data_IF_734456336217
#
_entry.id   IF_734456336217
#
_cell.length_a   1.000
_cell.length_b   1.000
_cell.length_c   1.000
_cell.angle_alpha   90.00
_cell.angle_beta   90.00
_cell.angle_gamma   90.00
#
_symmetry.space_group_name_H-M   'P 1'
#
loop_
_entity.id
_entity.type
_entity.pdbx_description
1 polymer ?
#
# COMPACT_ATOMS: atom_id res chain seq x y z
N UNK A 1 11.51 7.01 -8.36
CA UNK A 1 12.86 6.68 -8.99
C UNK A 1 13.36 5.34 -8.52
N UNK A 2 14.28 5.91 -7.51
CA UNK A 2 15.38 5.13 -7.17
C UNK A 2 14.66 3.68 -6.33
N UNK A 3 13.24 3.86 -5.82
CA UNK A 3 12.90 2.55 -5.10
C UNK A 3 11.87 1.57 -6.14
N UNK A 4 11.74 1.64 -7.41
CA UNK A 4 11.41 0.88 -8.41
C UNK A 4 12.17 -0.65 -8.23
N UNK A 5 11.62 -1.69 -8.18
CA UNK A 5 11.94 -3.21 -8.82
C UNK A 5 11.90 -3.79 -10.30
N UNK A 6 10.68 -2.85 -10.87
CA UNK A 6 10.37 -3.13 -12.06
C UNK A 6 10.51 -1.85 -12.78
N UNK A 7 11.95 -1.36 -13.67
CA UNK A 7 12.34 -0.57 -14.21
C UNK A 7 11.40 -0.28 -15.53
N UNK A 8 10.34 -1.22 -16.34
CA UNK A 8 9.87 -1.24 -17.21
C UNK A 8 8.71 -0.75 -17.30
N UNK A 9 8.00 -1.49 -15.78
CA UNK A 9 6.54 -0.38 -15.31
C UNK A 9 6.63 0.36 -14.12
N UNK A 10 7.92 0.96 -13.69
CA UNK A 10 7.94 1.73 -13.09
C UNK A 10 7.29 1.52 -11.23
N UNK A 11 7.16 0.52 -11.06
CA UNK A 11 6.96 -0.27 -9.98
C UNK A 11 7.13 -1.00 -9.22
N UNK A 12 7.41 -0.59 -7.83
CA UNK A 12 7.93 -1.49 -6.97
C UNK A 12 7.38 -2.78 -6.30
N UNK A 13 7.52 -3.74 -6.58
CA UNK A 13 7.22 -5.28 -6.39
C UNK A 13 7.58 -5.69 -5.08
N UNK A 14 7.05 -5.79 -3.81
CA UNK A 14 7.89 -6.72 -2.89
C UNK A 14 6.30 -8.13 -2.65
N UNK A 15 7.16 -9.01 -2.41
CA UNK A 15 6.62 -10.48 -2.40
C UNK A 15 7.46 -10.77 -0.55
N UNK A 16 6.28 -11.62 0.21
CA UNK A 16 6.54 -11.54 1.57
C UNK A 16 7.37 -10.59 2.63
N UNK A 17 6.47 -8.89 2.42
CA UNK A 17 7.49 -7.92 3.08
C UNK A 17 7.24 -7.76 4.26
N UNK A 18 7.80 -7.24 4.97
CA UNK A 18 7.35 -6.81 6.39
C UNK A 18 7.15 -5.11 6.44
N UNK A 19 6.32 -4.64 7.06
CA UNK A 19 5.55 -3.71 7.17
C UNK A 19 5.75 -2.70 8.63
N UNK A 20 6.47 -1.54 7.99
CA UNK A 20 6.99 -0.91 9.56
C UNK A 20 5.47 0.35 9.23
N UNK A 21 4.69 0.37 10.39
CA UNK A 21 3.40 1.18 9.98
C UNK A 21 3.85 2.23 11.28
N UNK A 22 4.13 3.58 10.81
CA UNK A 22 4.41 4.61 12.25
C UNK A 22 3.69 6.23 11.58
N UNK A 23 3.14 7.23 12.66
CA UNK A 23 2.44 8.28 12.86
C UNK A 23 3.71 9.48 12.58
N UNK A 24 5.58 8.71 12.66
CA UNK A 24 6.28 9.52 13.04
C UNK A 24 7.27 9.99 11.76
N UNK A 25 7.64 11.17 11.80
CA UNK A 25 8.59 11.70 10.41
C UNK A 25 10.01 10.62 10.65
N UNK A 26 10.64 10.15 9.60
CA UNK A 26 11.99 9.39 9.64
C UNK A 26 12.68 10.22 9.02
N UNK A 27 13.88 10.95 9.79
CA UNK A 27 14.34 12.19 8.95
C UNK A 27 15.84 11.08 9.55
N UNK A 28 16.36 10.34 10.53
CA UNK A 28 17.54 10.03 10.64
C UNK A 28 17.71 8.11 10.82
N UNK A 29 18.47 8.07 9.93
CA UNK A 29 18.64 6.39 9.85
C UNK A 29 18.51 5.50 11.02
N UNK A 30 19.30 6.27 11.83
CA UNK A 30 19.92 5.66 13.12
C UNK A 30 18.55 4.89 14.48
N UNK A 31 17.47 5.80 14.26
CA UNK A 31 16.13 5.39 14.54
C UNK A 31 15.42 4.14 14.22
N UNK A 32 15.80 3.54 12.58
CA UNK A 32 15.10 2.40 12.60
C UNK A 32 16.21 1.71 11.97
N UNK A 33 17.48 1.99 12.29
CA UNK A 33 18.95 0.97 12.40
C UNK A 33 18.60 -0.45 12.91
N UNK A 34 18.27 -0.54 14.29
CA UNK A 34 18.36 -1.98 15.20
C UNK A 34 17.32 -2.29 14.36
N UNK A 35 15.66 -1.89 13.42
CA UNK A 35 14.96 -2.59 13.15
C UNK A 35 15.57 -3.13 11.54
N UNK A 36 16.65 -2.38 10.88
CA UNK A 36 16.59 -2.98 10.04
C UNK A 36 18.20 -4.14 10.00
N UNK A 37 18.98 -3.78 10.44
CA UNK A 37 19.65 -5.37 10.88
C UNK A 37 19.00 -6.61 11.18
N UNK A 38 17.78 -6.61 11.93
CA UNK A 38 17.08 -7.56 12.31
C UNK A 38 16.48 -8.33 11.20
N UNK A 39 15.88 -7.01 9.98
CA UNK A 39 15.33 -7.61 8.99
C UNK A 39 16.37 -8.20 8.19
N UNK A 40 17.36 -7.72 7.84
CA UNK A 40 18.76 -7.73 6.76
C UNK A 40 18.76 -9.44 7.06
N UNK A 41 18.95 -9.95 8.77
CA UNK A 41 18.78 -11.10 8.89
C UNK A 41 17.87 -12.48 8.52
N UNK A 42 16.54 -12.17 8.18
CA UNK A 42 15.92 -12.60 7.52
C UNK A 42 15.59 -12.76 6.02
N UNK A 43 16.65 -11.27 5.28
CA UNK A 43 16.44 -11.38 4.03
C UNK A 43 15.25 -10.69 3.24
N UNK A 44 13.85 -10.86 4.12
CA UNK A 44 12.71 -10.25 3.26
C UNK A 44 12.64 -8.45 3.41
N UNK A 45 11.70 -8.36 1.94
CA UNK A 45 11.91 -6.64 1.37
C UNK A 45 11.07 -6.29 3.06
N UNK A 46 11.71 -4.83 2.60
CA UNK A 46 10.51 -3.87 3.91
C UNK A 46 9.45 -3.12 3.39
N UNK A 47 8.64 -2.47 3.94
CA UNK A 47 7.54 -1.56 3.33
C UNK A 47 7.40 -0.57 4.79
N UNK A 48 8.05 0.93 4.47
CA UNK A 48 7.93 1.70 5.49
C UNK A 48 6.97 2.64 5.26
N UNK A 49 5.90 2.71 5.77
CA UNK A 49 4.29 3.88 6.37
C UNK A 49 4.46 4.82 6.83
N UNK A 50 5.15 5.64 6.94
CA UNK A 50 5.48 6.73 7.86
C UNK A 50 4.88 8.10 7.23
N UNK A 51 4.93 9.14 8.14
CA UNK A 51 4.17 10.50 7.84
C UNK A 51 4.86 10.96 6.46
N UNK A 52 6.58 11.31 7.11
CA UNK A 52 7.42 11.47 6.10
C UNK A 52 8.56 10.55 6.10
N UNK A 53 9.53 10.37 5.31
CA UNK A 53 11.01 9.92 4.85
C UNK A 53 11.91 10.46 4.44
N UNK A 54 12.64 11.75 4.78
CA UNK A 54 13.90 12.59 4.32
C UNK A 54 15.06 12.56 5.36
N UNK A 55 15.42 13.74 4.83
CA UNK A 55 17.11 14.10 5.63
C UNK A 55 17.94 13.04 5.40
N UNK A 56 18.42 12.88 5.95
CA UNK A 56 19.66 11.44 5.71
C UNK A 56 19.31 10.21 5.71
N UNK A 57 17.91 9.86 5.85
CA UNK A 57 17.58 8.81 5.81
C UNK A 57 16.78 8.24 4.87
N UNK A 58 16.39 8.68 3.89
CA UNK A 58 16.18 8.71 2.56
C UNK A 58 17.05 8.53 1.61
N UNK A 59 18.09 9.52 1.39
CA UNK A 59 19.22 8.79 0.56
C UNK A 59 19.87 7.28 1.02
N UNK A 60 20.13 7.16 2.10
CA UNK A 60 20.81 5.86 2.46
C UNK A 60 20.07 4.34 2.22
N UNK A 61 18.36 4.84 2.50
CA UNK A 61 17.77 3.94 2.48
C UNK A 61 18.34 3.72 0.37
N UNK A 62 17.47 4.85 -0.18
CA UNK A 62 18.05 4.34 -1.58
C UNK A 62 19.50 3.81 -2.23
N UNK A 63 20.56 4.09 -1.66
CA UNK A 63 21.72 3.85 -1.71
C UNK A 63 21.91 2.34 -1.30
N UNK A 64 21.41 1.92 -0.37
CA UNK A 64 21.63 0.47 -0.15
C UNK A 64 20.57 -0.38 -0.83
N UNK A 65 19.06 -0.03 -1.26
CA UNK A 65 18.53 -0.71 -2.40
C UNK A 65 19.29 -0.60 -3.53
N UNK A 66 20.00 0.22 -4.39
CA UNK A 66 21.05 0.42 -5.47
C UNK A 66 21.92 -0.80 -5.13
N UNK A 67 22.53 -0.82 -4.64
CA UNK A 67 23.66 -1.72 -4.24
C UNK A 67 23.41 -3.51 -3.99
N UNK A 68 21.52 -3.48 -3.77
CA UNK A 68 20.99 -5.08 -3.65
C UNK A 68 21.21 -5.14 -2.52
N UNK A 69 21.72 -4.48 -1.52
CA UNK A 69 22.25 -5.23 -0.20
C UNK A 69 20.76 -5.35 0.41
N UNK A 70 19.94 -4.50 0.36
CA UNK A 70 18.56 -3.94 1.21
C UNK A 70 17.27 -4.02 0.47
N UNK A 71 16.28 -4.57 0.48
CA UNK A 71 14.47 -4.05 -0.55
C UNK A 71 14.03 -3.71 0.61
N UNK A 72 14.09 -2.40 0.05
CA UNK A 72 13.23 -1.32 1.08
C UNK A 72 12.50 -0.35 -0.58
N UNK A 73 11.27 0.00 0.47
CA UNK A 73 10.36 1.13 -0.03
C UNK A 73 9.79 2.30 1.10
N UNK A 74 9.93 3.52 0.60
CA UNK A 74 8.79 3.82 1.38
C UNK A 74 8.11 5.16 1.27
N UNK A 75 6.95 5.07 2.14
CA UNK A 75 5.31 5.44 1.07
C UNK A 75 5.11 6.77 2.35
N UNK A 76 4.43 7.18 1.95
CA UNK A 76 3.55 8.33 2.63
C UNK A 76 2.22 8.10 3.38
N UNK A 77 2.26 7.90 4.83
CA UNK A 77 1.18 7.54 5.08
C UNK A 77 -0.07 8.62 4.44
N UNK A 78 -1.03 7.82 4.46
CA UNK A 78 -2.19 8.39 4.30
C UNK A 78 -2.79 9.21 4.91
N UNK A 79 -4.17 10.08 4.15
CA UNK A 79 -4.60 11.18 5.20
C UNK A 79 -3.55 12.36 6.22
N UNK A 80 -4.52 12.81 7.42
CA UNK A 80 -3.64 14.01 8.20
C UNK A 80 -4.32 14.15 9.37
N UNK A 81 -3.60 14.55 10.64
CA UNK A 81 -4.20 14.57 11.60
C UNK A 81 -5.06 13.25 12.05
N UNK A 82 -6.11 12.93 12.86
CA UNK A 82 -6.54 11.80 13.61
C UNK A 82 -7.19 11.25 12.69
N UNK A 83 -7.35 10.82 11.49
CA UNK A 83 -7.48 10.38 10.03
C UNK A 83 -6.57 9.37 9.66
N UNK A 84 -5.44 10.23 9.92
CA UNK A 84 -4.35 9.34 9.12
C UNK A 84 -4.06 7.84 10.78
N UNK A 85 -4.08 8.24 11.87
CA UNK A 85 -4.08 7.14 12.84
C UNK A 85 -4.79 6.36 12.40
N UNK A 86 -5.95 6.81 12.42
CA UNK A 86 -6.89 5.92 11.83
C UNK A 86 -6.82 4.58 10.65
N UNK A 87 -6.37 5.58 9.70
CA UNK A 87 -5.76 4.66 9.03
C UNK A 87 -4.74 3.86 8.78
N UNK A 88 -3.82 4.38 9.29
CA UNK A 88 -2.65 3.32 10.04
C UNK A 88 -3.28 2.36 11.00
N UNK A 89 -3.84 2.54 11.71
CA UNK A 89 -4.26 1.52 12.25
C UNK A 89 -5.30 0.25 11.35
N UNK A 90 -5.82 0.78 10.65
CA UNK A 90 -6.22 0.04 9.61
C UNK A 90 -5.77 -1.02 8.96
N UNK A 91 -4.60 0.12 8.76
CA UNK A 91 -3.44 -1.10 8.02
C UNK A 91 -2.72 -1.76 8.96
N UNK A 92 -2.36 -1.65 9.98
CA UNK A 92 -1.54 -2.69 11.19
C UNK A 92 -2.68 -3.60 11.34
N UNK A 93 -4.02 -3.67 11.70
CA UNK A 93 -4.80 -4.68 11.93
C UNK A 93 -5.18 -5.45 10.63
N UNK A 94 -5.30 -4.93 9.63
CA UNK A 94 -5.38 -5.72 8.06
C UNK A 94 -3.94 -6.62 8.06
N UNK A 95 -2.70 -6.19 8.09
CA UNK A 95 -1.38 -6.62 8.33
C UNK A 95 -0.84 -7.53 9.50
N UNK A 96 -1.49 -7.54 10.85
CA UNK A 96 -1.42 -7.88 11.77
C UNK A 96 -0.03 -7.42 12.83
N UNK A 97 0.33 -6.25 11.89
CA UNK A 97 1.29 -5.25 12.69
C UNK A 97 0.76 -4.47 14.13
N UNK A 98 1.41 -3.47 14.62
CA UNK A 98 1.38 -2.80 15.38
C UNK A 98 1.60 -1.22 14.93
N UNK A 99 0.81 -0.01 15.19
CA UNK A 99 1.50 1.29 14.71
C UNK A 99 2.38 1.26 15.85
N UNK A 100 3.39 2.14 15.46
CA UNK A 100 4.34 2.83 16.33
C UNK A 100 4.15 4.23 16.49
N UNK A 101 3.67 4.93 17.45
CA UNK A 101 2.97 6.08 17.79
C UNK A 101 3.51 6.15 18.93
N UNK A 102 3.88 7.71 19.21
CA UNK A 102 4.41 8.42 20.17
C UNK A 102 3.12 8.75 20.80
N UNK A 103 2.12 8.49 20.41
CA UNK A 103 0.34 8.37 22.14
C UNK A 103 0.61 7.24 22.41
N UNK A 104 1.30 6.14 22.09
CA UNK A 104 1.40 4.95 22.99
C UNK A 104 2.65 4.67 23.77
N UNK A 105 3.58 5.88 23.74
CA UNK A 105 5.01 5.84 24.20
C UNK A 105 5.68 4.56 23.42
N UNK A 106 5.50 4.61 22.19
CA UNK A 106 6.23 3.74 21.02
C UNK A 106 7.53 4.70 20.97
N UNK A 107 8.86 4.19 20.91
CA UNK A 107 9.82 4.47 20.32
C UNK A 107 10.05 3.58 18.96
N UNK A 108 10.95 4.09 17.61
CA UNK A 108 11.04 3.49 16.44
C UNK A 108 12.15 2.61 16.71
N UNK A 109 13.08 3.01 17.92
CA UNK A 109 14.39 2.01 18.11
C UNK A 109 13.96 0.86 19.35
N UNK A 110 12.61 0.82 19.28
CA UNK A 110 12.50 -0.09 20.58
C UNK A 110 11.47 -1.36 19.72
N UNK A 111 11.29 -0.85 18.31
CA UNK A 111 10.79 -1.39 17.19
C UNK A 111 11.26 -2.87 17.16
N UNK A 112 10.12 -4.03 17.34
CA UNK A 112 10.62 -5.81 17.11
C UNK A 112 10.15 -6.24 15.47
N UNK A 113 10.52 -7.33 15.28
CA UNK A 113 10.16 -7.46 14.32
C UNK A 113 8.62 -8.44 14.31
N UNK A 114 8.29 -8.36 15.76
CA UNK A 114 6.87 -8.87 16.00
C UNK A 114 6.13 -7.55 15.90
N UNK A 115 6.06 -6.41 16.24
CA UNK A 115 5.80 -5.23 15.95
C UNK A 115 4.91 -4.79 14.43
N UNK A 116 5.73 -5.69 13.36
CA UNK A 116 5.83 -5.01 11.95
C UNK A 116 4.70 -6.13 11.12
N UNK A 117 3.89 -4.92 10.64
CA UNK A 117 3.09 -6.12 10.00
C UNK A 117 3.52 -6.78 8.46
N UNK A 118 2.62 -7.42 7.92
CA UNK A 118 3.15 -8.86 6.69
C UNK A 118 1.92 -8.92 6.00
N UNK A 119 2.56 -9.08 4.84
CA UNK A 119 1.51 -9.31 3.75
C UNK A 119 2.28 -10.41 2.60
N UNK A 120 1.70 -10.86 1.64
CA UNK A 120 1.79 -12.12 0.72
C UNK A 120 2.24 -10.85 -0.14
N UNK A 121 1.75 -10.24 -0.91
CA UNK A 121 2.48 -9.15 -1.82
C UNK A 121 2.31 -7.51 -1.57
N UNK A 122 3.13 -6.62 -2.07
CA UNK A 122 3.09 -5.24 -2.19
C UNK A 122 3.16 -4.54 -3.51
N UNK A 123 2.55 -4.44 -4.06
CA UNK A 123 2.54 -3.72 -4.98
C UNK A 123 2.41 -1.78 -4.97
N UNK A 124 3.68 -1.33 -5.05
CA UNK A 124 3.93 0.57 -5.06
C UNK A 124 3.95 1.23 -6.46
N UNK A 125 3.22 2.02 -6.74
CA UNK A 125 3.92 2.59 -7.64
C UNK A 125 3.73 4.36 -7.44
N UNK A 126 3.54 5.24 -8.38
CA UNK A 126 3.45 6.55 -7.84
C UNK A 126 2.41 7.28 -7.13
N UNK A 127 1.47 7.04 -7.61
CA UNK A 127 0.13 7.58 -6.94
C UNK A 127 -0.27 6.44 -6.23
N UNK A 128 -0.32 4.76 -5.79
CA UNK A 128 -0.62 3.95 -5.20
C UNK A 128 0.15 2.92 -4.70
N UNK A 129 -0.58 2.64 -3.41
CA UNK A 129 0.26 1.42 -2.93
C UNK A 129 -1.25 0.60 -2.41
N UNK A 130 -0.83 -1.13 -2.79
CA UNK A 130 -1.42 -2.02 -2.94
C UNK A 130 -0.82 -3.12 -1.99
N UNK A 131 -1.64 -3.33 -1.16
CA UNK A 131 -1.12 -4.36 -0.03
C UNK A 131 -1.92 -5.76 -0.47
N UNK A 132 -1.66 -6.79 -0.42
CA UNK A 132 -2.46 -7.83 -1.20
C UNK A 132 -2.27 -9.26 -0.21
N UNK A 133 -3.26 -9.63 0.42
CA UNK A 133 -3.55 -10.71 1.59
C UNK A 133 -2.55 -10.32 2.58
N UNK A 134 -2.67 -9.17 3.72
CA UNK A 134 -2.50 -8.74 4.72
C UNK A 134 -2.36 -10.17 5.96
N UNK A 135 -1.55 -10.45 6.86
CA UNK A 135 -1.76 -11.46 7.74
C UNK A 135 -2.73 -10.91 9.00
N UNK A 136 -3.43 -10.27 8.64
CA UNK A 136 -4.21 -9.50 9.43
C UNK A 136 -5.36 -11.22 10.30
N UNK A 137 -5.57 -10.46 11.52
CA UNK A 137 -6.57 -11.62 12.05
C UNK A 137 -8.19 -11.12 11.51
N UNK A 138 -8.60 -12.53 11.00
CA UNK A 138 -10.03 -12.47 10.81
C UNK A 138 -10.90 -11.66 11.76
N UNK A 139 -11.09 -11.61 12.83
CA UNK A 139 -11.79 -11.76 14.50
C UNK A 139 -11.18 -9.80 14.48
N UNK A 140 -9.90 -9.84 13.90
CA UNK A 140 -9.90 -8.36 14.75
C UNK A 140 -10.11 -7.59 13.45
N UNK A 141 -10.07 -7.92 12.07
CA UNK A 141 -10.63 -7.21 10.64
C UNK A 141 -12.02 -7.13 10.83
N UNK A 142 -12.99 -8.21 11.04
CA UNK A 142 -14.20 -7.69 11.27
C UNK A 142 -14.73 -7.30 12.04
N UNK A 143 -14.59 -6.89 13.41
CA UNK A 143 -14.22 -6.00 14.73
C UNK A 143 -14.42 -4.49 14.25
N UNK A 144 -13.18 -4.50 13.46
CA UNK A 144 -12.79 -2.87 12.75
C UNK A 144 -13.64 -2.67 11.80
N UNK A 145 -14.14 -3.24 11.20
CA UNK A 145 -15.51 -2.93 10.12
C UNK A 145 -16.92 -2.91 10.61
N UNK A 146 -16.81 -3.33 12.06
CA UNK A 146 -18.25 -3.55 12.89
C UNK A 146 -18.03 -1.95 13.19
N UNK A 147 -17.54 -1.70 13.86
CA UNK A 147 -16.92 -0.56 14.66
C UNK A 147 -17.37 0.90 13.36
N UNK A 148 -16.50 0.81 12.21
CA UNK A 148 -16.36 1.68 11.13
C UNK A 148 -18.07 1.54 10.35
N UNK A 149 -18.61 0.40 10.18
CA UNK A 149 -20.16 0.84 10.10
C UNK A 149 -20.73 1.42 11.63
N UNK A 150 -20.73 1.05 12.43
CA UNK A 150 -21.42 1.97 13.35
C UNK A 150 -20.96 3.59 13.71
N UNK A 151 -20.14 3.96 13.16
CA UNK A 151 -19.71 5.21 12.72
C UNK A 151 -20.35 6.03 11.34
N UNK A 152 -20.80 4.88 10.67
CA UNK A 152 -21.44 5.65 9.62
C UNK A 152 -22.81 6.25 10.07
N UNK A 153 -23.66 5.12 10.97
CA UNK A 153 -25.40 5.21 10.92
C UNK A 153 -24.93 6.48 11.86
N UNK A 154 -24.19 6.67 12.95
CA UNK A 154 -24.00 7.86 14.29
C UNK A 154 -23.83 9.33 13.06
N UNK A 155 -22.80 9.30 12.18
CA UNK A 155 -22.74 10.48 11.58
C UNK A 155 -23.98 11.21 11.14
N UNK A 156 -23.66 12.50 10.80
CA UNK A 156 -24.62 13.60 10.67
C UNK A 156 -24.22 13.98 9.23
N UNK A 157 -22.51 14.24 9.25
CA UNK A 157 -22.14 14.70 8.09
C UNK A 157 -22.01 14.00 6.99
N UNK A 158 -21.98 14.07 6.06
CA UNK A 158 -22.20 13.41 4.65
C UNK A 158 -20.65 13.35 4.06
N UNK A 159 -20.02 14.38 4.49
CA UNK A 159 -18.42 14.39 4.09
C UNK A 159 -17.87 13.31 5.02
N UNK A 160 -17.76 12.87 6.56
CA UNK A 160 -17.24 11.89 7.32
C UNK A 160 -18.22 10.35 6.43
N UNK A 161 -19.43 10.68 6.45
CA UNK A 161 -20.00 9.37 5.84
C UNK A 161 -19.50 9.03 4.37
N UNK A 162 -18.77 9.87 3.70
CA UNK A 162 -18.10 9.15 2.51
C UNK A 162 -16.42 8.74 3.02
N UNK A 163 -16.19 9.57 3.53
CA UNK A 163 -14.88 9.26 4.12
C UNK A 163 -14.88 7.72 4.92
N UNK A 164 -15.80 7.39 6.04
CA UNK A 164 -16.11 6.30 6.48
C UNK A 164 -16.16 5.13 5.45
N UNK A 165 -16.84 5.48 4.42
CA UNK A 165 -17.61 4.45 3.54
C UNK A 165 -16.07 3.98 2.42
N UNK A 166 -15.49 4.59 2.76
CA UNK A 166 -13.93 4.92 2.09
C UNK A 166 -13.51 3.73 2.47
N UNK A 167 -12.73 3.71 4.04
CA UNK A 167 -12.40 3.60 4.70
C UNK A 167 -13.13 1.59 4.50
N UNK A 168 -14.30 1.80 5.09
CA UNK A 168 -14.78 0.65 5.06
C UNK A 168 -14.87 -0.28 3.59
N UNK A 169 -15.00 0.27 2.22
CA UNK A 169 -14.70 -0.55 1.47
C UNK A 169 -13.37 -1.31 1.20
N UNK A 170 -12.38 -0.44 1.28
CA UNK A 170 -10.88 -0.65 1.99
C UNK A 170 -10.52 -1.92 2.67
N UNK A 171 -11.26 -2.11 3.47
CA UNK A 171 -11.28 -3.07 4.61
C UNK A 171 -11.75 -4.03 4.37
N UNK A 172 -13.33 -4.03 3.59
CA UNK A 172 -13.96 -5.19 3.48
C UNK A 172 -14.01 -5.55 2.32
N UNK A 173 -14.22 -5.06 1.33
CA UNK A 173 -13.39 -4.83 -0.34
C UNK A 173 -12.87 -5.87 -0.73
N UNK A 174 -11.73 -5.99 -0.03
CA UNK A 174 -10.65 -6.68 -0.39
C UNK A 174 -9.80 -6.75 -1.96
N UNK A 175 -8.78 -7.46 -2.11
CA UNK A 175 -8.07 -7.50 -3.09
C UNK A 175 -8.37 -8.83 -4.18
N UNK A 176 -8.95 -8.79 -5.15
CA UNK A 176 -8.89 -9.72 -6.01
C UNK A 176 -7.91 -10.20 -7.36
N UNK A 177 -7.44 -11.26 -6.74
CA UNK A 177 -6.07 -11.52 -7.95
C UNK A 177 -6.20 -12.95 -8.62
N UNK A 178 -5.85 -12.11 -10.04
CA UNK A 178 -6.35 -12.53 -11.10
C UNK A 178 -5.18 -13.00 -11.52
N UNK A 179 -5.03 -15.22 -11.93
CA UNK A 179 -3.92 -15.41 -12.23
C UNK A 179 -3.74 -16.15 -13.53
N UNK A 180 -3.23 -15.64 -14.42
CA UNK A 180 -2.93 -15.81 -15.99
C UNK A 180 -2.54 -17.16 -16.20
N UNK A 181 -2.67 -17.94 -17.10
CA UNK A 181 -2.05 -19.26 -17.03
C UNK A 181 -1.70 -19.29 -18.80
N UNK A 182 -0.37 -19.74 -19.26
CA UNK A 182 -0.65 -19.77 -20.56
C UNK A 182 0.88 -21.03 -20.87
N UNK A 183 0.73 -21.04 -21.94
CA UNK A 183 1.73 -22.48 -22.83
C UNK A 183 3.19 -22.46 -22.74
N UNK A 184 3.65 -21.37 -23.30
CA UNK A 184 4.95 -20.38 -22.87
C UNK A 184 4.95 -19.28 -22.05
N UNK A 185 5.82 -18.95 -22.20
CA UNK A 185 6.46 -18.00 -21.49
C UNK A 185 6.51 -16.52 -22.31
N UNK A 186 6.26 -16.17 -23.23
CA UNK A 186 5.98 -14.93 -24.44
C UNK A 186 4.42 -15.10 -24.47
N UNK A 187 3.74 -15.75 -24.28
CA UNK A 187 2.04 -16.01 -24.36
C UNK A 187 1.76 -15.01 -22.97
N UNK A 188 2.42 -15.93 -21.82
CA UNK A 188 2.03 -15.87 -20.24
C UNK A 188 2.39 -14.06 -20.53
N UNK A 189 3.20 -13.46 -20.97
CA UNK A 189 3.44 -12.02 -20.47
C UNK A 189 2.43 -11.53 -21.89
N UNK A 190 2.49 -11.96 -22.50
CA UNK A 190 1.63 -10.86 -24.08
C UNK A 190 0.04 -11.31 -23.06
N UNK A 191 -0.54 -12.00 -22.66
CA UNK A 191 -1.60 -12.07 -22.15
C UNK A 191 -1.68 -11.69 -21.11
N UNK A 192 -0.90 -11.51 -20.17
CA UNK A 192 -0.34 -10.33 -18.81
C UNK A 192 -0.48 -9.48 -19.35
N UNK A 193 -0.62 -8.63 -20.30
CA UNK A 193 -0.08 -7.33 -20.66
C UNK A 193 -1.81 -6.55 -21.95
N UNK A 194 -2.12 -7.96 -22.19
CA UNK A 194 -3.98 -7.59 -22.69
C UNK A 194 -4.56 -7.83 -21.33
N UNK A 195 -4.72 -8.43 -20.82
CA UNK A 195 -5.59 -8.44 -19.38
C UNK A 195 -5.06 -7.07 -18.70
N UNK A 196 -4.37 -6.59 -18.48
CA UNK A 196 -3.62 -6.20 -17.93
C UNK A 196 -4.68 -4.44 -17.87
N UNK A 197 -4.20 -4.16 -19.43
CA UNK A 197 -4.65 -3.01 -20.45
C UNK A 197 -6.50 -3.26 -20.69
N UNK A 198 -7.06 -3.92 -20.81
CA UNK A 198 -8.46 -4.83 -20.36
C UNK A 198 -8.86 -4.46 -18.78
N UNK A 199 -8.06 -4.44 -18.34
CA UNK A 199 -8.80 -4.24 -16.56
C UNK A 199 -8.52 -2.35 -16.54
N UNK A 200 -7.55 -1.84 -17.13
CA UNK A 200 -7.77 -0.67 -17.02
C UNK A 200 -8.99 0.19 -17.54
N UNK A 201 -9.03 -0.31 -18.80
CA UNK A 201 -9.87 -0.09 -19.72
C UNK A 201 -11.13 0.08 -19.20
N UNK A 202 -11.42 -0.91 -18.43
CA UNK A 202 -13.06 -1.08 -17.68
C UNK A 202 -13.06 -0.64 -16.36
N UNK A 203 -11.87 -0.31 -16.13
CA UNK A 203 -12.13 0.53 -14.65
C UNK A 203 -12.57 2.18 -15.06
N UNK A 204 -11.77 2.64 -15.91
CA UNK A 204 -11.87 3.92 -16.92
C UNK A 204 -13.42 3.86 -17.28
N UNK A 205 -13.92 3.25 -17.74
CA UNK A 205 -15.34 2.79 -18.62
C UNK A 205 -16.20 2.81 -17.24
N UNK A 206 -16.01 2.49 -16.22
CA UNK A 206 -16.98 2.60 -15.33
C UNK A 206 -16.42 3.51 -14.25
N UNK A 207 -16.00 3.91 -14.08
CA UNK A 207 -15.40 5.32 -13.66
C UNK A 207 -16.17 6.61 -14.40
N UNK A 208 -15.80 7.09 -15.55
CA UNK A 208 -16.12 8.14 -16.45
C UNK A 208 -17.05 7.63 -17.33
N UNK A 209 -17.71 6.89 -17.61
CA UNK A 209 -18.97 6.09 -18.52
C UNK A 209 -18.58 5.88 -19.80
N UNK A 210 -19.42 5.56 -20.69
CA UNK A 210 -18.57 5.00 -22.19
C UNK A 210 -19.22 6.20 -23.04
N UNK A 211 -18.28 5.61 -24.07
CA UNK A 211 -18.30 6.57 -25.82
C UNK A 211 -18.46 5.48 -27.01
N UNK A 212 -19.21 5.99 -27.75
CA UNK A 212 -18.38 5.53 -29.06
C UNK A 212 -17.18 5.08 -29.44
N UNK A 213 -16.52 4.30 -29.67
CA UNK A 213 -15.01 4.25 -30.28
C UNK A 213 -14.98 4.20 -31.72
N UNK A 214 -13.66 4.07 -31.91
CA UNK A 214 -13.58 3.76 -33.76
C UNK A 214 -13.02 5.32 -34.01
N UNK A 215 -12.74 6.29 -32.94
CA UNK A 215 -13.12 7.68 -33.00
C UNK A 215 -14.00 8.67 -33.43
N UNK A 216 -15.28 7.76 -33.74
CA UNK A 216 -16.63 8.64 -33.77
C UNK A 216 -17.07 9.65 -32.70
N UNK A 217 -16.22 9.09 -31.28
CA UNK A 217 -16.73 10.39 -30.45
C UNK A 217 -15.45 11.56 -30.91
N UNK A 218 -14.34 11.13 -31.64
CA UNK A 218 -13.84 13.03 -31.53
C UNK A 218 -14.28 13.54 -32.46
N UNK A 219 -15.05 12.52 -33.50
CA UNK A 219 -16.19 13.35 -34.95
C UNK A 219 -16.77 14.32 -34.65
N UNK A 220 -18.15 13.62 -33.73
CA UNK A 220 -19.30 13.79 -32.69
C UNK A 220 -18.98 15.15 -32.16
N UNK A 221 -17.61 15.19 -31.90
CA UNK A 221 -17.48 16.59 -30.73
C UNK A 221 -17.09 18.00 -31.33
N UNK A 222 -16.20 17.55 -32.74
CA UNK A 222 -16.02 18.76 -33.47
C UNK A 222 -17.24 19.32 -34.78
N UNK A 223 -17.90 18.22 -34.80
CA UNK A 223 -19.52 19.06 -35.13
C UNK A 223 -20.13 19.89 -34.54
#
# INVERSE_FOLDING_TARGET
QYMVTDNEKMVAELDNPYILITDKKISNIQDILPLLESILQSNRPLLIIADDVDGEALPTLVLNKIRGTFNVVAVKAPGFGDRRKAMLEDIAILTGGTVITEDLGLELKDATIEALGQAAKVAVDKDHTTIVEGAGDPEAIANRVAVIKSQIEVTTSEFDREKLQERLAKLAGGVAVIKVGAATETELKEMKLRIEDALNATRAAVEEGIVSGGGTALVNVID
#
